data_IF_296430023750
#
_entry.id   IF_296430023750
#
_cell.length_a   1.000
_cell.length_b   1.000
_cell.length_c   1.000
_cell.angle_alpha   90.00
_cell.angle_beta   90.00
_cell.angle_gamma   90.00
#
_symmetry.space_group_name_H-M   'P 1'
#
loop_
_entity.id
_entity.type
_entity.pdbx_description
1 polymer ?
#
# COMPACT_ATOMS: atom_id res chain seq x y z
N UNK A 1 28.08 -11.86 21.18
CA UNK A 1 27.16 -11.54 21.58
C UNK A 1 26.15 -12.40 20.58
N UNK A 2 25.44 -12.95 21.04
CA UNK A 2 24.42 -13.65 20.08
C UNK A 2 22.85 -12.79 19.57
N UNK A 3 22.60 -11.90 20.44
CA UNK A 3 21.32 -11.15 20.44
C UNK A 3 21.58 -10.12 19.17
N UNK A 4 22.72 -9.99 18.84
CA UNK A 4 22.84 -8.39 17.56
C UNK A 4 22.60 -9.26 16.25
N UNK A 5 22.92 -10.45 16.20
CA UNK A 5 23.21 -10.88 14.64
C UNK A 5 21.81 -11.56 14.62
N UNK A 6 20.68 -12.04 15.39
CA UNK A 6 19.53 -12.55 15.37
C UNK A 6 18.59 -11.12 14.71
N UNK A 7 18.58 -9.98 15.79
CA UNK A 7 18.10 -9.01 15.40
C UNK A 7 17.98 -8.09 13.89
N UNK A 8 19.68 -8.91 13.40
CA UNK A 8 20.10 -8.44 12.21
C UNK A 8 19.16 -8.57 11.19
N UNK A 9 19.64 -9.78 11.14
CA UNK A 9 18.72 -10.66 10.15
C UNK A 9 17.49 -10.54 10.40
N UNK A 10 16.85 -10.63 11.42
CA UNK A 10 15.63 -10.50 11.42
C UNK A 10 14.92 -9.18 11.04
N UNK A 11 15.93 -8.31 10.89
CA UNK A 11 15.33 -6.88 9.66
C UNK A 11 15.59 -6.78 8.38
N UNK A 12 16.83 -7.95 8.27
CA UNK A 12 17.21 -7.76 6.88
C UNK A 12 16.03 -9.26 6.14
N UNK A 13 15.58 -10.29 6.47
CA UNK A 13 14.46 -11.11 6.52
C UNK A 13 13.49 -10.64 5.97
N UNK A 14 12.92 -9.76 6.79
CA UNK A 14 11.87 -8.72 6.56
C UNK A 14 11.92 -7.40 5.80
N UNK A 15 13.06 -6.97 5.28
CA UNK A 15 13.31 -6.14 4.28
C UNK A 15 13.13 -6.50 2.70
N UNK A 16 13.45 -7.41 2.60
CA UNK A 16 13.07 -8.15 1.28
C UNK A 16 11.30 -8.43 1.23
N UNK A 17 10.27 -8.46 2.24
CA UNK A 17 9.04 -8.21 2.60
C UNK A 17 8.44 -7.05 2.01
N UNK A 18 9.30 -6.36 2.47
CA UNK A 18 9.17 -4.62 2.71
C UNK A 18 9.05 -3.91 1.02
N UNK A 19 10.23 -4.54 0.33
CA UNK A 19 10.86 -4.07 -0.99
C UNK A 19 9.67 -4.63 -1.84
N UNK A 20 8.80 -3.67 -2.06
CA UNK A 20 7.98 -3.23 -3.34
C UNK A 20 8.58 -3.53 -4.90
N UNK A 21 9.38 -3.57 -4.66
CA UNK A 21 10.54 -3.78 -6.05
C UNK A 21 12.00 -3.39 -5.97
N UNK A 22 12.80 -3.99 -7.04
CA UNK A 22 14.02 -4.15 -6.71
C UNK A 22 15.17 -2.50 -6.83
N UNK A 23 14.12 -1.67 -7.61
CA UNK A 23 14.67 -0.51 -8.14
C UNK A 23 13.61 0.22 -7.62
N UNK A 24 13.33 1.46 -7.44
CA UNK A 24 12.82 2.86 -7.38
C UNK A 24 12.86 3.98 -7.82
N UNK A 25 12.12 4.67 -8.49
CA UNK A 25 12.27 6.14 -8.99
C UNK A 25 10.88 6.88 -8.32
N UNK A 26 11.26 7.85 -7.56
CA UNK A 26 10.84 8.72 -6.64
C UNK A 26 10.74 10.34 -7.57
N UNK A 27 9.69 10.94 -7.02
CA UNK A 27 9.75 12.36 -7.90
C UNK A 27 8.12 13.05 -7.01
N UNK A 28 8.36 14.31 -7.14
CA UNK A 28 7.01 14.66 -7.25
C UNK A 28 5.96 14.89 -8.55
N UNK A 29 6.96 14.28 -9.29
CA UNK A 29 6.00 14.58 -10.77
C UNK A 29 6.12 13.11 -11.40
N UNK A 30 5.05 12.68 -12.58
CA UNK A 30 5.16 11.80 -13.00
C UNK A 30 6.60 11.01 -13.46
N UNK A 31 7.34 10.03 -13.11
CA UNK A 31 8.21 9.19 -14.33
C UNK A 31 8.66 9.86 -15.83
N UNK A 32 9.30 9.94 -16.18
CA UNK A 32 9.92 10.75 -17.38
C UNK A 32 9.65 9.25 -18.36
N UNK A 33 8.80 9.87 -19.81
CA UNK A 33 8.91 8.66 -20.97
C UNK A 33 10.37 7.45 -21.38
N UNK A 34 11.21 8.53 -20.68
CA UNK A 34 12.42 8.15 -21.38
C UNK A 34 13.51 6.92 -20.08
N UNK A 35 12.68 7.61 -18.76
CA UNK A 35 12.55 6.49 -17.63
C UNK A 35 12.16 5.31 -17.63
N UNK A 36 10.58 5.12 -18.18
CA UNK A 36 9.73 3.66 -18.50
C UNK A 36 10.89 3.48 -19.44
N UNK A 37 11.19 3.88 -20.71
CA UNK A 37 11.68 3.31 -22.01
C UNK A 37 12.73 2.17 -21.75
N UNK A 38 13.57 2.84 -21.06
CA UNK A 38 14.96 2.15 -20.22
C UNK A 38 14.57 1.08 -19.66
N UNK A 39 13.78 1.13 -18.77
CA UNK A 39 13.50 -0.09 -17.88
C UNK A 39 12.75 -0.99 -18.29
N UNK A 40 11.82 -0.57 -19.47
CA UNK A 40 11.23 -1.63 -20.71
C UNK A 40 12.64 -2.33 -21.71
N UNK A 41 13.20 -1.58 -21.89
CA UNK A 41 14.11 -2.20 -22.54
C UNK A 41 14.99 -3.38 -22.17
N UNK A 42 15.49 -2.92 -20.66
CA UNK A 42 15.82 -3.28 -19.81
C UNK A 42 15.09 -4.76 -19.70
N UNK A 43 14.07 -5.10 -19.79
CA UNK A 43 13.12 -6.26 -19.78
C UNK A 43 12.63 -6.04 -18.00
N UNK A 44 12.91 -5.19 -17.53
CA UNK A 44 12.25 -4.93 -16.03
C UNK A 44 10.84 -4.65 -16.02
N UNK A 45 10.09 -5.56 -14.99
CA UNK A 45 8.75 -5.40 -14.57
C UNK A 45 8.40 -3.57 -14.13
N UNK A 46 7.45 -3.07 -14.39
CA UNK A 46 7.19 -1.99 -13.69
C UNK A 46 5.86 -1.72 -12.87
N UNK A 47 5.54 -1.25 -12.28
CA UNK A 47 4.58 -1.01 -11.39
C UNK A 47 4.67 0.48 -10.76
N UNK A 48 3.44 1.04 -10.86
CA UNK A 48 3.48 2.61 -10.44
C UNK A 48 2.29 2.96 -9.32
N UNK A 49 3.30 3.73 -8.06
CA UNK A 49 2.57 4.22 -7.08
C UNK A 49 2.47 5.83 -7.06
N UNK A 50 1.20 6.13 -6.58
CA UNK A 50 1.33 7.84 -5.75
C UNK A 50 0.74 7.27 -4.40
N UNK A 51 1.62 8.38 -3.87
CA UNK A 51 1.27 8.15 -2.41
C UNK A 51 1.09 9.90 -1.89
N UNK A 52 -0.25 10.15 -1.72
CA UNK A 52 -0.38 11.55 -1.53
C UNK A 52 -1.26 12.04 0.44
N UNK A 53 -1.35 12.68 0.84
CA UNK A 53 -2.47 13.20 1.42
C UNK A 53 -3.73 13.71 1.23
N UNK A 54 -4.92 12.69 1.65
CA UNK A 54 -6.38 12.95 1.73
C UNK A 54 -7.08 13.40 2.83
N UNK A 55 -8.31 14.11 2.87
CA UNK A 55 -9.27 13.78 4.02
C UNK A 55 -10.13 12.32 3.57
N UNK A 56 -10.04 11.49 4.46
CA UNK A 56 -11.61 10.47 4.53
C UNK A 56 -12.68 11.11 5.55
N UNK A 57 -13.54 10.55 4.54
CA UNK A 57 -14.67 11.55 4.94
C UNK A 57 -15.85 10.07 5.65
N UNK A 58 -16.16 9.70 6.47
CA UNK A 58 -17.59 8.54 6.76
C UNK A 58 -18.46 9.67 7.60
N UNK A 59 -19.67 8.86 7.63
CA UNK A 59 -20.98 9.68 8.89
C UNK A 59 -20.66 9.61 10.01
N UNK A 60 -19.63 9.27 10.27
CA UNK A 60 -18.99 9.55 12.27
C UNK A 60 -18.04 10.21 12.04
N UNK A 61 -17.07 10.74 10.77
CA UNK A 61 -16.25 11.95 11.49
C UNK A 61 -14.97 12.29 9.98
N UNK A 62 -14.26 13.02 10.16
CA UNK A 62 -13.59 13.16 9.09
C UNK A 62 -11.94 12.90 9.91
N UNK A 63 -10.93 12.25 8.68
CA UNK A 63 -9.59 12.42 9.30
C UNK A 63 -8.86 12.32 8.24
N UNK A 64 -7.48 13.61 8.32
CA UNK A 64 -6.45 13.65 7.39
C UNK A 64 -5.60 11.98 7.53
N UNK A 65 -5.54 11.67 6.02
CA UNK A 65 -5.04 10.31 5.88
C UNK A 65 -3.76 9.76 4.74
N UNK A 66 -2.92 9.38 4.99
CA UNK A 66 -1.96 8.93 3.74
C UNK A 66 -2.50 7.67 3.02
N UNK A 67 -2.61 8.37 1.65
CA UNK A 67 -3.23 7.31 0.82
C UNK A 67 -1.95 6.83 -0.29
N UNK A 68 -2.21 5.63 -0.66
CA UNK A 68 -1.26 4.44 -1.63
C UNK A 68 -2.12 4.39 -2.32
N UNK A 69 -1.76 5.08 -3.49
CA UNK A 69 -2.55 4.16 -4.61
C UNK A 69 -1.95 3.58 -5.96
N UNK A 70 -1.97 2.49 -6.07
CA UNK A 70 -1.31 1.52 -7.04
C UNK A 70 -1.63 0.87 -7.86
N UNK A 71 -0.94 0.23 -9.13
CA UNK A 71 -1.99 -0.30 -10.07
C UNK A 71 -1.44 -2.00 -9.74
N UNK A 72 -2.02 -2.32 -11.04
CA UNK A 72 -2.16 -4.75 -10.70
C UNK A 72 -1.31 -5.27 -10.49
N UNK A 73 0.49 -4.41 -10.97
CA UNK A 73 1.46 -4.72 -11.36
C UNK A 73 2.20 -4.69 -9.78
N UNK A 74 1.82 -3.92 -8.71
CA UNK A 74 2.18 -4.14 -7.49
C UNK A 74 2.32 -4.92 -6.19
N UNK A 75 2.32 -5.39 -5.64
CA UNK A 75 4.26 -5.24 -5.93
C UNK A 75 4.89 -5.91 -6.66
N UNK A 76 6.08 -5.73 -7.06
CA UNK A 76 6.93 -6.50 -7.62
C UNK A 76 7.78 -7.13 -7.47
N UNK A 77 7.46 -7.36 -5.80
CA UNK A 77 8.43 -8.43 -5.18
C UNK A 77 7.59 -8.26 -3.58
N UNK A 78 7.43 -9.08 -3.04
CA UNK A 78 6.81 -9.88 -1.81
C UNK A 78 5.23 -9.96 -2.56
N UNK A 79 4.12 -10.13 -1.51
CA UNK A 79 3.07 -10.15 -1.81
C UNK A 79 2.32 -9.21 -0.49
N UNK A 80 1.27 -8.63 -1.41
CA UNK A 80 0.12 -8.34 -0.60
C UNK A 80 -0.52 -9.12 0.87
N UNK A 81 -0.51 -8.49 1.61
CA UNK A 81 -1.36 -9.38 2.79
C UNK A 81 -2.63 -7.98 3.55
N UNK A 82 -3.53 -8.93 4.04
CA UNK A 82 -4.93 -8.28 4.59
C UNK A 82 -5.37 -9.43 5.32
N UNK A 83 -6.15 -8.72 6.38
CA UNK A 83 -7.02 -10.01 7.47
C UNK A 83 -8.64 -9.11 6.59
N UNK A 84 -9.49 -10.48 7.10
CA UNK A 84 -11.22 -9.82 6.87
C UNK A 84 -11.47 -9.24 7.64
N UNK A 85 -11.03 -9.16 8.69
CA UNK A 85 -11.47 -8.59 10.03
C UNK A 85 -10.37 -7.99 11.15
N UNK A 86 -10.39 -7.41 11.81
CA UNK A 86 -9.60 -6.54 12.99
C UNK A 86 -9.12 -7.71 13.70
N UNK A 87 -7.75 -8.03 13.72
CA UNK A 87 -7.07 -8.98 14.94
C UNK A 87 -7.07 -10.16 14.62
N UNK A 88 -7.60 -10.41 12.72
CA UNK A 88 -7.77 -11.18 12.44
C UNK A 88 -6.24 -11.65 11.24
N UNK A 89 -5.94 -13.14 11.30
CA UNK A 89 -4.39 -13.41 10.62
C UNK A 89 -4.69 -13.12 9.16
N UNK A 90 -3.20 -12.40 9.10
CA UNK A 90 -3.22 -12.02 7.75
C UNK A 90 -3.05 -13.05 6.66
N UNK A 91 -3.64 -12.69 5.46
CA UNK A 91 -3.39 -13.71 4.67
C UNK A 91 -3.09 -13.24 3.34
N UNK A 92 -2.20 -13.85 2.22
CA UNK A 92 -1.65 -13.12 0.78
C UNK A 92 -2.88 -13.44 -0.01
N UNK A 93 -2.70 -12.48 -0.58
CA UNK A 93 -3.86 -11.90 -1.49
C UNK A 93 -3.70 -10.99 -2.83
N UNK A 94 -4.49 -10.93 -3.63
CA UNK A 94 -4.65 -9.63 -4.62
C UNK A 94 -4.93 -8.46 -3.48
N UNK A 95 -4.40 -7.31 -4.33
CA UNK A 95 -5.06 -6.28 -3.58
C UNK A 95 -6.35 -5.75 -3.88
N UNK A 96 -7.19 -4.47 -2.98
CA UNK A 96 -8.54 -4.64 -3.53
C UNK A 96 -8.47 -3.95 -4.84
N UNK A 97 -9.84 -4.66 -5.25
CA UNK A 97 -10.14 -4.12 -6.64
C UNK A 97 -10.63 -2.54 -7.01
N UNK A 98 -10.88 -2.30 -8.20
CA UNK A 98 -10.85 -0.77 -8.72
C UNK A 98 -12.61 -0.44 -7.72
N UNK A 99 -12.71 0.64 -7.22
CA UNK A 99 -13.60 1.00 -6.28
C UNK A 99 -13.76 0.32 -5.02
N UNK A 100 -12.54 -0.15 -4.61
CA UNK A 100 -12.31 -0.98 -3.10
C UNK A 100 -11.27 -0.48 -2.71
N UNK A 101 -11.20 -0.56 -1.40
CA UNK A 101 -9.80 0.16 -0.69
C UNK A 101 -9.53 -0.69 0.96
N UNK A 102 -8.49 -0.91 1.28
CA UNK A 102 -7.93 -1.41 2.75
C UNK A 102 -7.98 -0.20 3.09
N UNK A 103 -8.28 -0.38 4.66
CA UNK A 103 -7.86 0.56 5.59
C UNK A 103 -6.84 -0.22 6.54
N UNK A 104 -6.00 0.87 6.96
CA UNK A 104 -5.26 0.52 8.85
C UNK A 104 -6.29 0.42 9.54
N UNK A 105 -5.77 -0.83 10.46
CA UNK A 105 -6.49 -1.06 11.51
C UNK A 105 -6.98 0.04 12.71
N UNK A 106 -5.71 0.99 12.48
CA UNK A 106 -6.28 2.52 13.15
C UNK A 106 -6.81 3.51 13.12
N UNK A 107 -7.44 3.04 11.85
CA UNK A 107 -8.34 4.34 11.28
C UNK A 107 -9.91 3.61 11.95
N UNK A 108 -9.70 2.39 11.86
CA UNK A 108 -11.15 1.76 12.33
C UNK A 108 -11.79 2.37 13.86
N UNK A 109 -11.21 2.32 14.47
CA UNK A 109 -11.71 3.20 16.19
C UNK A 109 -11.82 4.93 15.72
N UNK A 110 -10.99 5.48 14.97
CA UNK A 110 -10.46 7.07 14.51
C UNK A 110 -11.82 7.82 14.21
N UNK A 111 -12.12 6.59 13.14
CA UNK A 111 -13.55 7.13 12.54
C UNK A 111 -14.68 6.53 12.33
N UNK A 112 -14.90 5.73 13.23
CA UNK A 112 -16.02 4.67 13.19
C UNK A 112 -16.11 3.94 12.38
N UNK A 113 -15.21 3.13 11.58
CA UNK A 113 -15.51 2.88 10.02
C UNK A 113 -15.78 1.15 10.93
N UNK A 114 -16.23 0.22 9.92
CA UNK A 114 -17.07 -1.03 9.74
C UNK A 114 -16.40 -1.60 8.87
N UNK A 115 -15.51 -3.21 8.19
CA UNK A 115 -15.81 -3.54 7.24
C UNK A 115 -16.81 -3.60 6.60
N UNK A 116 -16.94 -3.13 4.86
CA UNK A 116 -17.52 -3.09 4.28
C UNK A 116 -18.30 -1.50 4.01
N UNK A 117 -18.01 -0.19 4.50
CA UNK A 117 -18.83 0.72 4.99
C UNK A 117 -17.82 1.50 3.52
N UNK A 118 -18.82 2.40 3.04
CA UNK A 118 -18.04 3.30 2.37
C UNK A 118 -17.33 4.52 2.99
N UNK A 119 -16.25 4.75 2.15
CA UNK A 119 -15.41 6.08 2.37
C UNK A 119 -15.33 6.93 1.33
N UNK A 120 -15.49 8.25 1.39
CA UNK A 120 -15.29 9.23 0.60
C UNK A 120 -13.69 9.79 0.84
N UNK A 121 -12.77 9.84 0.03
CA UNK A 121 -11.29 9.55 -0.39
C UNK A 121 -11.29 11.15 -1.49
N UNK A 122 -11.29 12.49 -1.28
CA UNK A 122 -11.42 13.55 -1.42
C UNK A 122 -12.48 13.33 -2.26
N UNK A 123 -12.80 12.90 -3.91
CA UNK A 123 -14.13 13.49 -4.31
C UNK A 123 -14.42 11.81 -5.04
N UNK A 124 -13.95 10.84 -4.49
CA UNK A 124 -14.04 9.63 -4.90
C UNK A 124 -15.00 8.72 -4.18
N UNK A 125 -15.73 7.89 -3.62
CA UNK A 125 -15.96 6.66 -2.85
C UNK A 125 -16.01 5.68 -2.94
N UNK A 126 -15.00 4.94 -1.72
CA UNK A 126 -14.47 3.74 -1.95
C UNK A 126 -15.47 2.64 -1.17
N UNK A 127 -15.21 1.01 -1.00
CA UNK A 127 -15.55 0.32 -0.79
C UNK A 127 -14.55 -0.40 -0.01
N UNK A 128 -14.57 -0.40 1.60
CA UNK A 128 -14.01 -1.22 2.65
C UNK A 128 -14.27 -2.28 2.17
#
# INVERSE_FOLDING_TARGET
GYFGARLNGAMLLRATEFLGADLVVEGSSPARAEQIEEGTRLQLKHAQIVVFSSVIATDAGIQLSSIKAVDDAYPLRGELKSAPDLYQSEQAGSGPKPGEAWAEARLFPAVDLKIGDDIDVGAKTLKL
#
